data_IF_544822879301
#
_entry.id   IF_544822879301
#
_cell.length_a   1.000
_cell.length_b   1.000
_cell.length_c   1.000
_cell.angle_alpha   90.00
_cell.angle_beta   90.00
_cell.angle_gamma   90.00
#
_symmetry.space_group_name_H-M   'P 1'
#
loop_
_entity.id
_entity.type
_entity.pdbx_description
1 polymer ?
#
# COMPACT_ATOMS: atom_id res chain seq x y z
N UNK A 1 6.01 -9.23 -21.22
CA UNK A 1 5.10 -8.78 -20.26
C UNK A 1 4.20 -10.03 -19.89
N UNK A 2 3.60 -10.41 -21.30
CA UNK A 2 2.35 -10.88 -21.02
C UNK A 2 1.15 -10.59 -21.67
N UNK A 3 1.34 -9.22 -22.29
CA UNK A 3 0.30 -8.77 -23.23
C UNK A 3 0.37 -8.56 -24.74
N UNK A 4 -0.34 -8.95 -25.67
CA UNK A 4 -0.02 -8.66 -26.96
C UNK A 4 0.43 -7.32 -27.62
N UNK A 5 1.17 -7.44 -28.47
CA UNK A 5 2.34 -6.56 -28.93
C UNK A 5 1.11 -4.84 -29.93
N UNK A 6 0.27 -5.95 -29.80
CA UNK A 6 -1.19 -5.23 -30.71
C UNK A 6 -1.70 -4.20 -29.81
N UNK A 7 -1.93 -4.82 -28.43
CA UNK A 7 -2.53 -4.17 -27.34
C UNK A 7 -1.90 -3.15 -27.12
N UNK A 8 -0.21 -2.81 -27.10
CA UNK A 8 0.40 -2.50 -26.28
C UNK A 8 0.47 -0.62 -27.55
N UNK A 9 0.40 -1.73 -28.50
CA UNK A 9 0.48 -0.36 -29.74
C UNK A 9 -1.17 0.98 -29.48
N UNK A 10 -1.89 0.13 -29.02
CA UNK A 10 -3.27 0.93 -28.99
C UNK A 10 -3.47 1.64 -27.44
N UNK A 11 -2.81 1.14 -26.09
CA UNK A 11 -2.23 1.71 -25.03
C UNK A 11 -1.11 2.57 -24.84
N UNK A 12 -0.91 3.46 -23.89
CA UNK A 12 0.21 4.15 -23.23
C UNK A 12 1.41 2.77 -23.27
N UNK A 13 0.77 1.27 -22.85
CA UNK A 13 1.78 0.47 -22.00
C UNK A 13 3.40 0.38 -23.01
N UNK A 14 4.78 -0.03 -22.69
CA UNK A 14 5.63 -0.20 -22.94
C UNK A 14 6.20 -0.95 -23.11
N UNK A 15 6.62 -1.49 -24.62
CA UNK A 15 6.68 -2.82 -24.95
C UNK A 15 7.77 -3.97 -24.30
N UNK A 16 7.45 -4.72 -24.07
CA UNK A 16 8.50 -5.73 -23.05
C UNK A 16 8.38 -5.30 -21.96
N UNK A 17 7.61 -4.95 -21.38
CA UNK A 17 7.81 -4.14 -19.99
C UNK A 17 6.43 -4.30 -18.86
N UNK A 18 6.76 -5.46 -18.02
CA UNK A 18 5.29 -6.10 -17.27
C UNK A 18 4.22 -4.69 -16.99
N UNK A 19 4.68 -3.61 -15.82
CA UNK A 19 4.54 -2.69 -15.35
C UNK A 19 5.44 -1.55 -16.00
N UNK A 20 4.34 -0.55 -16.30
CA UNK A 20 4.88 0.39 -17.14
C UNK A 20 4.65 1.97 -16.22
N UNK A 21 3.67 1.77 -15.47
CA UNK A 21 3.69 3.42 -14.33
C UNK A 21 5.11 2.71 -13.55
N UNK A 22 5.32 1.23 -13.38
CA UNK A 22 5.72 0.50 -11.75
C UNK A 22 4.96 1.22 -10.56
N UNK A 23 3.83 0.86 -10.56
CA UNK A 23 3.11 1.10 -9.29
C UNK A 23 2.77 0.14 -8.93
N UNK A 24 3.23 -1.36 -9.53
CA UNK A 24 3.30 -2.67 -8.74
C UNK A 24 2.38 -3.80 -9.20
N UNK A 25 1.57 -3.44 -10.15
CA UNK A 25 0.33 -4.43 -10.54
C UNK A 25 0.91 -4.28 -11.89
N UNK A 26 0.87 -5.36 -12.56
CA UNK A 26 0.96 -5.44 -14.13
C UNK A 26 0.17 -5.04 -14.85
N UNK A 27 0.46 -4.18 -16.14
CA UNK A 27 -0.46 -3.41 -16.63
C UNK A 27 -1.16 -4.39 -17.14
N UNK A 28 -1.52 -5.60 -17.66
CA UNK A 28 -2.78 -6.78 -18.08
C UNK A 28 -3.41 -6.70 -16.80
N UNK A 29 -3.31 -7.10 -15.53
CA UNK A 29 -4.34 -7.35 -14.40
C UNK A 29 -4.79 -5.62 -14.10
N UNK A 30 -3.74 -4.66 -13.94
CA UNK A 30 -4.24 -3.32 -14.05
C UNK A 30 -5.56 -3.23 -15.23
N UNK A 31 -5.55 -3.80 -16.65
CA UNK A 31 -6.69 -3.19 -17.12
C UNK A 31 -7.78 -4.38 -16.94
N UNK A 32 -7.67 -5.69 -16.29
CA UNK A 32 -9.12 -6.33 -15.83
C UNK A 32 -9.77 -5.24 -14.84
N UNK A 33 -11.09 -5.61 -14.83
CA UNK A 33 -12.26 -4.59 -14.31
C UNK A 33 -12.31 -4.80 -12.75
N UNK A 34 -11.11 -5.95 -12.05
CA UNK A 34 -11.10 -6.58 -10.78
C UNK A 34 -10.08 -6.03 -10.09
N UNK A 35 -9.17 -4.83 -10.85
CA UNK A 35 -8.07 -4.08 -9.93
C UNK A 35 -8.43 -2.99 -9.85
N UNK A 36 -9.10 -2.10 -11.07
CA UNK A 36 -9.71 -1.17 -11.40
C UNK A 36 -8.81 0.03 -11.33
N UNK A 37 -7.72 -0.23 -11.60
CA UNK A 37 -6.40 0.61 -11.77
C UNK A 37 -5.90 1.33 -13.50
N UNK A 38 -5.45 2.35 -13.71
CA UNK A 38 -5.03 2.52 -14.59
C UNK A 38 -3.37 2.21 -15.00
N UNK A 39 -2.49 1.35 -15.98
CA UNK A 39 -1.21 1.19 -16.21
C UNK A 39 -1.11 2.82 -16.92
N UNK A 40 -1.61 3.82 -17.41
CA UNK A 40 -1.43 5.46 -18.19
C UNK A 40 -0.86 6.32 -16.74
N UNK A 41 -1.81 6.27 -15.82
CA UNK A 41 -1.39 6.68 -14.60
C UNK A 41 0.25 6.72 -14.35
N UNK A 42 0.30 7.86 -13.34
CA UNK A 42 1.80 8.23 -13.05
C UNK A 42 3.16 8.29 -13.61
N UNK A 43 3.02 7.92 -14.85
CA UNK A 43 4.38 8.07 -16.27
C UNK A 43 5.34 9.12 -15.48
N UNK A 44 5.09 9.72 -14.75
CA UNK A 44 6.36 10.76 -14.57
C UNK A 44 7.03 10.27 -13.25
N UNK A 45 8.25 10.61 -13.23
CA UNK A 45 9.29 9.92 -12.52
C UNK A 45 9.03 11.51 -11.12
N UNK A 46 8.88 10.95 -10.04
CA UNK A 46 8.94 12.19 -8.80
C UNK A 46 10.73 12.39 -8.53
N UNK A 47 10.77 13.06 -8.75
CA UNK A 47 12.76 13.61 -8.74
C UNK A 47 12.83 14.77 -7.52
N UNK A 48 14.06 14.89 -6.88
CA UNK A 48 14.18 15.67 -6.22
C UNK A 48 16.01 15.79 -5.75
N UNK A 49 16.44 16.87 -5.65
CA UNK A 49 17.69 17.40 -4.68
C UNK A 49 18.07 16.39 -4.06
N UNK A 50 19.63 16.15 -3.98
CA UNK A 50 20.32 15.52 -3.16
C UNK A 50 20.87 16.50 -2.14
N UNK A 51 20.37 16.86 -0.64
CA UNK A 51 21.05 18.17 0.11
C UNK A 51 22.30 16.93 0.94
N UNK A 52 22.36 16.44 1.20
CA UNK A 52 23.56 15.45 2.08
C UNK A 52 23.75 14.04 2.13
N UNK A 53 24.36 13.25 1.92
CA UNK A 53 24.20 11.38 2.34
C UNK A 53 25.32 11.70 3.58
N UNK A 54 24.98 11.05 4.73
CA UNK A 54 25.86 10.40 5.73
C UNK A 54 25.58 8.95 6.02
N UNK A 55 27.03 8.55 5.74
CA UNK A 55 27.61 7.20 5.23
C UNK A 55 27.81 6.46 6.87
N UNK A 56 27.81 7.06 7.60
CA UNK A 56 27.97 6.15 8.93
C UNK A 56 26.65 6.11 9.81
N UNK A 57 25.46 6.82 9.28
CA UNK A 57 24.27 6.38 9.76
C UNK A 57 23.02 6.16 8.80
N UNK A 58 23.89 5.48 7.68
CA UNK A 58 22.85 5.63 6.37
C UNK A 58 22.05 6.37 5.98
N UNK A 59 21.85 8.07 5.99
CA UNK A 59 20.69 8.86 6.01
C UNK A 59 20.97 9.89 4.66
N UNK A 60 20.24 9.61 4.20
CA UNK A 60 20.22 10.41 2.80
C UNK A 60 19.04 11.68 3.03
N UNK A 61 19.24 12.96 2.99
CA UNK A 61 18.80 13.92 3.07
C UNK A 61 18.24 14.92 1.56
N UNK A 62 17.30 14.96 1.27
CA UNK A 62 16.99 16.09 0.38
C UNK A 62 16.01 17.28 0.21
N UNK A 63 15.55 17.83 -0.48
CA UNK A 63 14.89 19.02 -0.70
C UNK A 63 13.71 18.86 -0.16
N UNK A 64 13.14 17.67 -1.21
CA UNK A 64 11.53 17.35 -0.91
C UNK A 64 11.32 15.60 -0.55
N UNK A 65 11.31 15.18 0.32
CA UNK A 65 10.83 13.86 0.43
C UNK A 65 9.53 13.24 0.18
N UNK A 66 8.56 13.90 -0.21
CA UNK A 66 7.34 14.02 -0.31
C UNK A 66 6.99 12.88 -1.24
N UNK A 67 7.36 12.55 -2.54
CA UNK A 67 7.19 11.38 -3.36
C UNK A 67 8.13 10.49 -3.23
N UNK A 68 8.18 10.02 -2.01
CA UNK A 68 9.06 8.97 -1.27
C UNK A 68 7.57 7.96 -0.25
N UNK A 69 7.83 7.18 -0.46
CA UNK A 69 6.99 6.34 0.53
C UNK A 69 7.37 6.34 2.08
N UNK A 70 6.96 6.97 2.69
CA UNK A 70 6.80 6.98 4.42
C UNK A 70 7.24 5.65 5.12
N UNK A 71 6.73 4.12 4.55
CA UNK A 71 6.95 3.05 5.08
C UNK A 71 8.29 2.16 4.46
N UNK A 72 9.00 3.04 3.34
CA UNK A 72 10.30 2.84 2.78
C UNK A 72 10.07 2.05 1.55
N UNK A 73 11.18 1.39 0.59
CA UNK A 73 10.87 1.13 -0.69
C UNK A 73 12.30 1.14 -1.54
N UNK A 74 12.18 1.27 -2.87
CA UNK A 74 13.39 1.69 -3.61
C UNK A 74 13.29 2.96 -3.74
N UNK A 75 14.19 3.51 -3.95
CA UNK A 75 14.52 5.21 -5.07
C UNK A 75 16.00 4.53 -6.04
N UNK A 76 15.84 5.33 -6.43
CA UNK A 76 17.23 5.50 -7.64
C UNK A 76 17.51 7.05 -7.81
N UNK A 77 18.91 6.88 -7.70
CA UNK A 77 19.56 7.77 -7.78
C UNK A 77 20.17 8.35 -9.79
N UNK A 78 19.99 9.34 -10.11
CA UNK A 78 19.86 9.65 -10.86
C UNK A 78 21.19 10.91 -11.61
N UNK A 79 22.51 10.19 -12.11
CA UNK A 79 23.75 11.15 -12.06
C UNK A 79 23.71 12.06 -13.36
N UNK A 80 24.67 12.64 -13.53
CA UNK A 80 25.10 13.55 -14.68
C UNK A 80 24.96 13.31 -15.98
N UNK A 81 24.48 12.18 -16.14
CA UNK A 81 24.57 11.50 -17.64
C UNK A 81 23.23 10.75 -17.42
N UNK A 82 22.43 10.96 -16.78
CA UNK A 82 20.91 10.18 -16.82
C UNK A 82 20.99 8.81 -16.80
N UNK A 83 21.77 8.27 -16.17
CA UNK A 83 22.05 6.46 -15.49
C UNK A 83 21.39 6.48 -14.32
N UNK A 84 21.17 5.52 -13.83
CA UNK A 84 19.99 5.52 -12.74
C UNK A 84 20.55 4.35 -12.14
N UNK A 85 20.77 4.71 -10.67
CA UNK A 85 21.09 2.92 -9.84
C UNK A 85 20.71 3.22 -8.68
N UNK A 86 19.49 2.09 -8.47
CA UNK A 86 18.83 1.41 -7.91
C UNK A 86 19.12 1.72 -6.20
N UNK A 87 18.22 2.01 -5.08
CA UNK A 87 18.85 1.71 -3.43
C UNK A 87 17.16 1.83 -3.17
N UNK A 88 17.62 0.95 -1.93
CA UNK A 88 16.73 0.30 -1.01
C UNK A 88 17.26 1.53 0.71
N UNK A 89 15.74 1.90 1.11
CA UNK A 89 15.68 2.82 2.11
C UNK A 89 14.45 1.73 3.08
N UNK A 90 14.53 2.40 4.38
CA UNK A 90 13.59 1.86 4.91
C UNK A 90 12.87 2.03 5.65
N UNK A 91 12.84 3.65 5.57
CA UNK A 91 11.31 4.41 5.79
C UNK A 91 12.13 6.01 5.54
N UNK A 92 11.08 7.15 5.43
CA UNK A 92 10.96 8.58 5.19
C UNK A 92 10.49 9.07 6.58
N UNK A 93 11.20 9.87 7.24
CA UNK A 93 10.97 11.66 7.76
C UNK A 93 11.64 12.60 7.70
N UNK A 94 10.37 13.24 7.70
CA UNK A 94 10.73 14.30 7.18
C UNK A 94 10.71 14.64 5.72
N UNK A 95 12.35 15.52 5.68
CA UNK A 95 13.17 14.99 4.11
C UNK A 95 13.82 14.14 4.24
N UNK A 96 14.08 13.47 4.94
CA UNK A 96 15.51 12.15 5.19
C UNK A 96 14.80 10.62 5.21
N UNK A 97 15.77 10.11 4.46
CA UNK A 97 15.00 8.42 4.03
C UNK A 97 16.11 7.83 5.26
N UNK A 98 15.62 6.59 5.67
CA UNK A 98 16.68 6.58 6.53
C UNK A 98 16.73 4.63 6.23
N UNK A 99 17.41 4.24 6.58
CA UNK A 99 18.48 3.08 6.15
C UNK A 99 18.79 2.88 4.57
N UNK A 100 19.27 3.78 4.23
CA UNK A 100 19.82 3.90 2.87
C UNK A 100 20.99 2.99 2.81
N UNK A 101 20.62 1.56 1.61
CA UNK A 101 21.26 0.63 1.53
C UNK A 101 22.28 1.20 1.00
N UNK A 102 22.76 2.00 0.02
CA UNK A 102 23.52 2.48 -0.98
C UNK A 102 23.72 3.50 -1.22
N UNK A 103 25.32 4.02 -0.89
CA UNK A 103 25.86 5.63 -1.25
C UNK A 103 25.58 5.92 -2.38
N UNK A 104 25.12 7.50 -2.42
CA UNK A 104 25.10 7.90 -3.72
C UNK A 104 26.27 7.87 -4.75
N UNK A 105 27.14 7.40 -5.81
CA UNK A 105 27.68 7.47 -6.57
C UNK A 105 28.00 9.11 -6.96
N UNK A 106 29.40 8.98 -6.94
CA UNK A 106 30.16 10.28 -7.91
C UNK A 106 29.38 10.80 -8.35
N UNK A 107 28.93 11.99 -8.47
CA UNK A 107 27.96 12.74 -9.54
C UNK A 107 26.78 12.40 -9.84
N UNK A 108 26.30 11.98 -8.65
CA UNK A 108 24.61 12.11 -8.42
C UNK A 108 24.27 13.29 -7.77
N UNK A 109 23.06 14.05 -8.94
CA UNK A 109 22.63 15.25 -8.24
C UNK A 109 21.35 14.73 -7.49
N UNK A 110 20.46 14.01 -7.60
CA UNK A 110 19.57 13.66 -7.46
C UNK A 110 18.32 12.48 -7.42
N UNK A 111 17.84 12.53 -6.04
CA UNK A 111 16.77 11.64 -5.79
C UNK A 111 15.82 11.04 -6.72
N UNK A 112 15.21 10.07 -7.35
CA UNK A 112 13.92 9.59 -8.33
C UNK A 112 13.36 8.74 -7.36
N UNK A 113 12.01 8.79 -7.32
CA UNK A 113 10.84 7.66 -7.23
C UNK A 113 10.33 7.50 -7.84
N UNK A 114 9.69 5.91 -8.48
CA UNK A 114 9.66 5.30 -9.58
C UNK A 114 8.18 5.21 -9.09
N UNK A 115 8.15 4.37 -8.16
CA UNK A 115 6.52 3.51 -7.45
C UNK A 115 5.83 4.84 -6.51
N UNK A 116 5.24 5.65 -7.44
CA UNK A 116 3.91 6.31 -7.10
C UNK A 116 3.07 5.41 -5.85
N UNK A 117 3.35 4.56 -5.96
CA UNK A 117 1.77 3.64 -5.97
C UNK A 117 1.18 3.88 -4.58
N UNK A 118 1.73 4.68 -3.32
CA UNK A 118 1.27 4.76 -1.95
C UNK A 118 0.69 6.04 -2.07
N UNK A 119 0.48 7.09 -2.84
CA UNK A 119 0.51 8.67 -2.19
C UNK A 119 -1.17 9.20 -3.16
N UNK A 120 -1.81 8.54 -3.99
CA UNK A 120 -2.78 8.87 -4.67
C UNK A 120 -3.92 9.10 -4.57
N UNK A 121 -4.43 8.38 -3.17
CA UNK A 121 -5.60 8.58 -2.42
C UNK A 121 -5.65 10.08 -1.68
N UNK A 122 -4.60 10.50 -1.17
CA UNK A 122 -3.97 11.66 -0.58
C UNK A 122 -4.19 12.52 -1.67
N UNK A 123 -3.55 12.65 -2.55
CA UNK A 123 -3.44 13.60 -4.11
C UNK A 123 -4.50 13.77 -4.22
N UNK A 124 -5.54 12.87 -4.30
CA UNK A 124 -6.94 13.03 -4.83
C UNK A 124 -7.70 14.18 -3.69
N UNK A 125 -7.52 13.36 -2.73
CA UNK A 125 -8.17 14.34 -1.28
C UNK A 125 -7.89 15.59 -1.26
N UNK A 126 -6.11 16.03 -1.59
CA UNK A 126 -6.12 17.75 -1.18
C UNK A 126 -6.61 18.21 -2.46
N UNK A 127 -6.89 17.94 -3.74
CA UNK A 127 -7.14 18.37 -4.82
C UNK A 127 -5.74 18.41 -5.62
N UNK A 128 -4.63 17.82 -5.33
CA UNK A 128 -3.41 18.07 -5.77
C UNK A 128 -2.73 17.27 -6.98
N UNK A 129 -3.65 16.25 -7.13
CA UNK A 129 -3.18 15.23 -7.82
C UNK A 129 -2.65 15.57 -9.54
N UNK A 130 -3.80 16.55 -9.78
CA UNK A 130 -3.57 17.26 -11.51
C UNK A 130 -2.46 18.52 -11.18
N UNK A 131 -2.08 19.08 -10.02
CA UNK A 131 -1.28 19.69 -10.15
C UNK A 131 0.49 19.60 -9.86
N UNK A 132 0.56 19.09 -8.74
CA UNK A 132 1.26 18.56 -7.88
C UNK A 132 2.22 17.30 -7.63
N UNK A 133 1.34 16.34 -7.56
CA UNK A 133 1.55 14.80 -7.52
C UNK A 133 1.17 13.86 -8.26
N UNK A 134 1.12 14.74 -9.41
CA UNK A 134 0.92 13.66 -11.17
C UNK A 134 1.72 12.37 -10.74
N UNK A 135 2.67 11.86 -9.92
CA UNK A 135 3.60 10.94 -9.97
C UNK A 135 2.61 9.94 -8.99
N UNK A 136 1.94 10.34 -8.28
CA UNK A 136 1.14 8.91 -7.51
C UNK A 136 0.45 8.29 -8.50
N UNK A 137 0.12 7.21 -7.89
CA UNK A 137 -0.23 6.13 -9.23
C UNK A 137 -1.23 5.50 -8.03
N UNK A 138 -2.37 5.11 -8.69
CA UNK A 138 -3.94 4.61 -8.26
C UNK A 138 -3.85 3.38 -7.71
N UNK A 139 -2.75 2.19 -7.84
CA UNK A 139 -2.40 0.71 -7.26
C UNK A 139 -2.30 0.37 -5.73
N UNK A 140 -2.71 1.92 -5.31
CA UNK A 140 -2.72 2.38 -3.55
C UNK A 140 -4.14 3.06 -3.42
N UNK A 141 -4.84 3.01 -4.56
CA UNK A 141 -5.97 3.58 -3.78
C UNK A 141 -6.96 3.11 -2.63
N UNK A 142 -6.87 3.58 -1.50
CA UNK A 142 -7.42 3.42 -0.41
C UNK A 142 -8.57 3.80 0.22
N UNK A 143 -9.66 4.29 -0.46
CA UNK A 143 -10.83 4.80 -0.07
C UNK A 143 -10.88 5.34 1.47
N UNK A 144 -11.20 4.26 2.12
CA UNK A 144 -11.63 4.57 3.72
C UNK A 144 -10.92 4.32 4.62
N UNK A 145 -9.21 4.33 4.40
CA UNK A 145 -8.24 4.91 4.96
C UNK A 145 -7.62 4.00 5.85
N UNK A 146 -8.33 2.08 6.05
CA UNK A 146 -7.76 1.27 7.14
C UNK A 146 -6.16 0.64 6.72
N UNK A 147 -5.98 1.28 5.58
CA UNK A 147 -4.66 0.58 4.87
C UNK A 147 -4.11 -0.78 4.35
N UNK A 148 -5.40 -1.17 3.69
CA UNK A 148 -5.87 -2.00 2.04
C UNK A 148 -6.09 -1.36 0.99
N UNK A 149 -5.35 -1.61 0.07
CA UNK A 149 -5.81 -0.82 -1.38
C UNK A 149 -8.30 -1.36 -1.71
N UNK A 150 -8.07 -0.70 -2.23
CA UNK A 150 -10.06 -0.73 -2.46
C UNK A 150 -9.85 -2.75 -3.42
N UNK A 151 -8.78 -2.37 -4.35
CA UNK A 151 -8.28 -3.95 -5.09
C UNK A 151 -8.58 -5.03 -4.34
N UNK A 152 -7.47 -4.87 -3.01
CA UNK A 152 -7.29 -6.12 -2.25
C UNK A 152 -7.83 -6.27 -1.54
N UNK A 153 -8.82 -5.60 -0.97
CA UNK A 153 -10.28 -5.47 -0.41
C UNK A 153 -10.98 -6.40 -1.39
N UNK A 154 -11.42 -5.87 -2.60
CA UNK A 154 -12.32 -6.31 -3.82
C UNK A 154 -12.26 -8.06 -3.73
N UNK A 155 -10.97 -8.39 -4.30
CA UNK A 155 -10.34 -9.54 -4.82
C UNK A 155 -10.25 -10.71 -3.49
N UNK A 156 -10.01 -9.84 -2.33
CA UNK A 156 -9.72 -11.06 -1.23
C UNK A 156 -8.08 -10.95 -1.54
N UNK A 157 -7.49 -10.54 -1.59
CA UNK A 157 -5.75 -10.84 -2.17
C UNK A 157 -5.41 -11.39 -1.07
N UNK A 158 -5.65 -11.78 0.20
CA UNK A 158 -5.10 -12.27 1.75
C UNK A 158 -6.25 -13.17 2.20
N UNK A 159 -7.19 -13.37 1.16
CA UNK A 159 -8.17 -14.55 1.85
C UNK A 159 -9.63 -13.84 1.88
N UNK A 160 -9.61 -12.84 1.98
CA UNK A 160 -11.02 -12.60 2.34
C UNK A 160 -11.06 -11.09 1.70
N UNK A 161 -12.25 -11.11 1.62
CA UNK A 161 -13.37 -9.26 0.63
C UNK A 161 -13.25 -8.65 1.83
N UNK A 162 -13.60 -7.29 1.55
CA UNK A 162 -14.41 -6.31 2.68
C UNK A 162 -14.81 -4.84 1.80
N UNK A 163 -15.17 -4.20 2.30
CA UNK A 163 -16.16 -3.06 1.45
C UNK A 163 -14.93 -1.65 1.55
N UNK A 164 -14.96 -1.45 0.46
CA UNK A 164 -13.61 -0.60 0.23
C UNK A 164 -13.63 1.03 0.89
N UNK A 165 -15.43 1.40 1.39
CA UNK A 165 -15.74 2.17 2.19
C UNK A 165 -15.81 2.74 3.49
N UNK A 166 -15.75 1.40 4.08
CA UNK A 166 -15.57 1.16 5.09
C UNK A 166 -14.81 0.60 6.47
N UNK A 167 -14.05 1.58 6.81
CA UNK A 167 -12.67 1.04 8.04
C UNK A 167 -13.04 -0.21 8.66
N UNK A 168 -14.49 -0.45 9.02
CA UNK A 168 -14.91 -1.60 9.94
C UNK A 168 -16.28 -2.30 9.02
N UNK A 169 -15.68 -2.96 7.98
CA UNK A 169 -16.81 -3.23 7.13
C UNK A 169 -18.15 -4.05 7.63
N UNK A 170 -17.96 -4.94 8.65
CA UNK A 170 -19.02 -5.64 9.48
C UNK A 170 -19.50 -5.10 10.90
N UNK A 171 -18.26 -3.89 11.30
CA UNK A 171 -19.13 -2.97 12.19
C UNK A 171 -18.62 -3.17 13.67
N UNK A 172 -17.87 -3.91 13.75
CA UNK A 172 -17.67 -4.59 15.24
C UNK A 172 -16.59 -4.46 15.72
N UNK A 173 -16.30 -3.11 15.19
CA UNK A 173 -15.15 -2.38 16.21
C UNK A 173 -13.51 -2.91 16.15
N UNK A 174 -13.25 -3.26 14.94
CA UNK A 174 -12.03 -4.10 14.22
C UNK A 174 -12.17 -2.89 13.00
N UNK A 175 -10.88 -3.01 13.04
CA UNK A 175 -10.53 -2.41 11.31
C UNK A 175 -10.38 -3.69 10.29
N UNK A 176 -10.49 -3.84 9.29
CA UNK A 176 -10.58 -4.57 7.99
C UNK A 176 -8.74 -5.65 8.08
N UNK A 177 -8.05 -4.22 7.40
CA UNK A 177 -7.10 -4.73 7.71
C UNK A 177 -6.39 -5.57 9.06
N UNK A 178 -6.95 -4.69 10.49
CA UNK A 178 -6.33 -5.68 11.11
C UNK A 178 -7.06 -6.97 11.34
N UNK A 179 -8.39 -7.10 10.62
CA UNK A 179 -9.00 -8.14 10.83
C UNK A 179 -8.07 -9.50 9.52
N UNK A 180 -8.10 -9.02 8.77
CA UNK A 180 -7.07 -10.35 7.51
C UNK A 180 -6.01 -10.17 7.75
N UNK A 181 -4.70 -9.59 8.50
CA UNK A 181 -3.56 -9.96 8.77
C UNK A 181 -3.70 -10.46 10.18
N UNK A 182 -4.95 -10.36 11.06
CA UNK A 182 -5.16 -11.37 11.77
C UNK A 182 -5.46 -12.37 11.38
N UNK A 183 -5.92 -12.84 10.57
CA UNK A 183 -6.42 -14.11 10.09
C UNK A 183 -8.36 -14.64 9.97
N UNK A 184 -8.74 -13.12 10.35
CA UNK A 184 -10.26 -13.35 10.50
C UNK A 184 -10.87 -12.47 9.39
N UNK A 185 -12.46 -12.63 9.23
CA UNK A 185 -13.05 -12.47 8.07
C UNK A 185 -13.59 -10.93 8.30
N UNK A 186 -13.23 -9.77 7.79
CA UNK A 186 -14.16 -8.88 7.78
C UNK A 186 -15.14 -8.23 7.31
N UNK A 187 -15.98 -9.55 7.08
CA UNK A 187 -17.40 -9.39 6.71
C UNK A 187 -18.35 -10.25 7.67
N UNK A 188 -17.63 -11.10 8.78
CA UNK A 188 -18.16 -11.84 10.19
C UNK A 188 -18.25 -11.35 11.37
N UNK A 189 -18.46 -10.58 11.83
CA UNK A 189 -18.60 -9.59 13.31
C UNK A 189 -17.91 -10.71 14.18
N UNK A 190 -18.05 -11.54 14.39
CA UNK A 190 -17.86 -12.86 15.00
C UNK A 190 -17.10 -13.53 15.10
N UNK A 191 -16.14 -13.34 13.83
CA UNK A 191 -14.97 -13.67 13.47
C UNK A 191 -13.91 -12.57 13.58
N UNK A 192 -13.25 -12.82 15.05
CA UNK A 192 -12.46 -11.52 15.06
C UNK A 192 -11.94 -11.60 16.64
N UNK A 193 -10.60 -11.61 16.86
CA UNK A 193 -9.60 -11.35 17.82
C UNK A 193 -9.69 -10.62 18.86
N UNK A 194 -10.13 -9.52 18.94
CA UNK A 194 -10.98 -8.38 19.90
C UNK A 194 -11.25 -8.75 21.42
N UNK A 195 -10.09 -9.29 22.87
CA UNK A 195 -10.52 -9.85 23.67
C UNK A 195 -9.85 -8.81 24.28
N UNK A 196 -10.41 -8.35 25.19
CA UNK A 196 -10.15 -6.99 26.25
C UNK A 196 -10.09 -7.68 27.46
N UNK A 197 -10.60 -8.65 27.91
CA UNK A 197 -10.62 -9.38 29.48
C UNK A 197 -9.66 -10.26 29.72
N UNK A 198 -9.25 -11.09 28.37
CA UNK A 198 -8.15 -12.27 28.22
C UNK A 198 -9.57 -13.64 28.38
N UNK A 199 -10.72 -13.67 28.30
CA UNK A 199 -11.33 -15.03 28.37
C UNK A 199 -11.23 -15.72 27.18
N UNK A 200 -10.59 -15.62 26.00
CA UNK A 200 -10.64 -16.59 24.86
C UNK A 200 -12.26 -15.92 24.50
N UNK A 201 -12.90 -15.15 24.63
CA UNK A 201 -14.01 -14.43 23.62
C UNK A 201 -13.96 -13.12 23.25
N UNK A 202 -14.56 -13.06 22.29
CA UNK A 202 -14.30 -11.69 21.56
C UNK A 202 -15.59 -10.82 22.10
N UNK A 203 -14.96 -9.68 22.48
CA UNK A 203 -15.77 -8.38 23.00
C UNK A 203 -17.06 -8.42 22.00
N UNK A 204 -17.22 -8.71 20.80
CA UNK A 204 -18.51 -8.88 20.12
C UNK A 204 -19.44 -9.68 20.01
N UNK A 205 -18.92 -10.75 20.59
CA UNK A 205 -19.86 -12.02 21.24
C UNK A 205 -20.37 -12.05 22.13
N UNK A 206 -19.12 -10.86 23.25
CA UNK A 206 -19.74 -10.82 24.59
C UNK A 206 -21.08 -9.55 24.72
N UNK A 207 -20.48 -8.78 23.79
CA UNK A 207 -21.93 -7.82 24.06
C UNK A 207 -23.15 -7.90 22.69
N UNK A 208 -23.14 -9.08 22.44
CA UNK A 208 -24.27 -9.63 21.63
C UNK A 208 -24.75 -10.75 21.13
N UNK A 209 -25.74 -11.15 21.46
CA UNK A 209 -26.54 -12.87 21.34
C UNK A 209 -26.51 -13.05 20.00
N UNK A 210 -25.83 -12.90 18.94
CA UNK A 210 -25.98 -12.68 17.49
C UNK A 210 -24.94 -14.14 16.80
N UNK A 211 -23.86 -14.49 17.48
CA UNK A 211 -23.07 -15.07 17.06
C UNK A 211 -22.58 -16.91 16.74
N UNK A 212 -22.89 -17.78 16.02
CA UNK A 212 -23.00 -19.04 15.97
C UNK A 212 -21.83 -18.86 17.21
N UNK A 213 -22.03 -20.53 17.89
CA UNK A 213 -21.00 -21.15 18.59
C UNK A 213 -19.54 -21.90 17.96
N UNK A 214 -19.71 -22.32 16.60
CA UNK A 214 -18.68 -22.29 15.74
C UNK A 214 -17.47 -21.18 15.37
N UNK A 215 -17.52 -19.93 15.96
CA UNK A 215 -16.73 -19.15 16.21
C UNK A 215 -15.78 -18.86 17.47
N UNK A 216 -16.09 -19.88 18.25
CA UNK A 216 -15.33 -19.69 19.46
C UNK A 216 -14.32 -21.41 19.98
N UNK A 217 -13.00 -20.37 20.01
CA UNK A 217 -11.92 -21.13 19.74
C UNK A 217 -11.87 -21.94 20.68
N UNK A 218 -11.88 -23.63 20.37
CA UNK A 218 -11.96 -24.53 21.33
C UNK A 218 -12.55 -25.07 22.26
N UNK A 219 -14.30 -24.90 22.25
CA UNK A 219 -15.03 -25.14 23.10
C UNK A 219 -16.03 -26.39 22.84
N UNK A 220 -15.22 -27.27 23.39
CA UNK A 220 -16.73 -28.61 24.00
C UNK A 220 -16.79 -27.88 25.37
N UNK A 221 -18.31 -27.25 25.40
CA UNK A 221 -19.03 -26.77 26.09
C UNK A 221 -19.00 -25.40 26.81
N UNK A 222 -20.10 -24.80 26.94
CA UNK A 222 -20.49 -23.30 27.63
C UNK A 222 -19.91 -23.00 28.83
N UNK A 223 -18.30 -22.92 28.53
CA UNK A 223 -17.32 -22.30 29.54
C UNK A 223 -17.64 -20.63 29.79
N UNK A 224 -18.60 -19.73 29.42
CA UNK A 224 -18.66 -18.24 29.51
C UNK A 224 -18.95 -18.44 30.89
N UNK A 225 -18.41 -17.50 31.99
CA UNK A 225 -18.42 -17.27 33.10
C UNK A 225 -19.59 -15.68 32.83
N UNK A 226 -19.86 -15.25 32.26
CA UNK A 226 -20.27 -14.09 32.13
C UNK A 226 -22.17 -14.08 32.65
N UNK A 227 -22.12 -12.52 32.92
CA UNK A 227 -23.81 -12.51 33.65
C UNK A 227 -24.52 -11.42 32.71
#
# INVERSE_FOLDING_TARGET
>A
DGIENWEETLTCTMWNVYDTDFGGIGDGDERNWSHGTDPCDSMIDFSTLISSYSSSLQRLTLVNASGFNPNGGTGFYNNSSGQHTSFAYASVNSNILFGVALQPPAGTTDAVSRNGSWCHYDAINSGTIGTTQRHCDDDYEDTDGDGLADWEELLGTWGFTSLPTLVDSDGDGVSDYDEVMGGTDPMEPCDNNLDTDGDLLNNYFENNTGCHLDFIPGIIGNGSQDT
#
